data_IF_346899757774
#
_entry.id   IF_346899757774
#
_cell.length_a   1.000
_cell.length_b   1.000
_cell.length_c   1.000
_cell.angle_alpha   90.00
_cell.angle_beta   90.00
_cell.angle_gamma   90.00
#
_symmetry.space_group_name_H-M   'P 1'
#
loop_
_entity.id
_entity.type
_entity.pdbx_description
1 polymer ?
#
# COMPACT_ATOMS: atom_id res chain seq x y z
N UNK A 1 -1.73 -4.69 -18.54
CA UNK A 1 0.32 -4.87 -18.43
C UNK A 1 0.95 -4.94 -17.49
N UNK A 2 1.55 -5.97 -17.21
CA UNK A 2 2.19 -6.42 -16.29
C UNK A 2 4.11 -6.03 -16.71
N UNK A 3 4.47 -5.07 -15.85
CA UNK A 3 5.64 -4.84 -16.03
C UNK A 3 6.92 -5.95 -15.58
N UNK A 4 7.79 -6.38 -15.97
CA UNK A 4 9.06 -6.83 -15.41
C UNK A 4 9.02 -8.19 -14.88
N UNK A 5 7.65 -8.94 -15.37
CA UNK A 5 7.27 -10.85 -15.01
C UNK A 5 8.39 -11.86 -15.00
N UNK A 6 9.30 -11.03 -16.09
CA UNK A 6 10.65 -12.30 -16.40
C UNK A 6 11.79 -12.25 -15.73
N UNK A 7 11.81 -10.42 -15.39
CA UNK A 7 12.93 -9.81 -14.36
C UNK A 7 12.06 -10.25 -12.53
N UNK A 8 11.04 -10.17 -12.22
CA UNK A 8 10.68 -11.06 -10.98
C UNK A 8 10.70 -12.09 -10.93
N UNK A 9 10.43 -13.22 -11.74
CA UNK A 9 10.51 -14.44 -11.56
C UNK A 9 11.61 -15.07 -11.75
N UNK A 10 12.96 -14.47 -12.53
CA UNK A 10 14.41 -14.65 -12.27
C UNK A 10 14.49 -14.29 -10.93
N UNK A 11 14.29 -13.43 -10.11
CA UNK A 11 14.87 -13.60 -8.71
C UNK A 11 13.69 -13.77 -7.68
N UNK A 12 13.09 -14.31 -7.90
CA UNK A 12 11.46 -15.43 -6.68
C UNK A 12 11.71 -16.77 -7.00
N UNK A 13 11.72 -17.27 -6.06
CA UNK A 13 11.68 -18.92 -5.90
C UNK A 13 10.06 -18.81 -6.53
N UNK A 14 9.05 -17.86 -6.54
CA UNK A 14 7.80 -18.01 -6.98
C UNK A 14 6.99 -16.37 -7.05
N UNK A 15 6.05 -16.69 -8.05
CA UNK A 15 5.97 -15.39 -8.89
C UNK A 15 4.19 -15.75 -8.89
N UNK A 16 3.35 -14.96 -8.13
CA UNK A 16 2.20 -15.52 -8.10
C UNK A 16 1.65 -14.04 -8.39
N UNK A 17 1.28 -13.73 -9.54
CA UNK A 17 0.09 -12.67 -10.47
C UNK A 17 -1.01 -12.63 -10.19
N UNK A 18 -1.51 -11.89 -9.51
CA UNK A 18 -3.59 -11.59 -9.52
C UNK A 18 -3.84 -10.27 -10.07
N UNK A 19 -4.60 -10.39 -10.51
CA UNK A 19 -5.31 -9.38 -11.19
C UNK A 19 -7.33 -9.36 -10.51
N UNK A 20 -7.71 -8.36 -10.91
CA UNK A 20 -8.96 -7.89 -10.07
C UNK A 20 -9.83 -8.94 -10.84
N UNK A 21 -9.91 -8.84 -12.04
CA UNK A 21 -10.75 -9.56 -12.98
C UNK A 21 -10.56 -11.13 -13.51
N UNK A 22 -9.54 -11.29 -13.07
CA UNK A 22 -8.62 -12.65 -13.56
C UNK A 22 -8.23 -13.27 -14.94
N UNK A 23 -7.97 -11.61 -15.52
CA UNK A 23 -7.48 -11.67 -16.76
C UNK A 23 -5.73 -12.11 -17.01
N UNK A 24 -5.62 -12.33 -16.33
CA UNK A 24 -3.92 -12.57 -15.69
C UNK A 24 -4.00 -13.33 -15.01
N UNK A 25 -3.27 -14.37 -14.30
CA UNK A 25 -3.01 -14.90 -13.42
C UNK A 25 -4.38 -15.62 -12.38
N UNK A 26 -4.02 -15.06 -11.29
CA UNK A 26 -5.23 -15.86 -10.56
C UNK A 26 -6.31 -14.27 -10.97
N UNK A 27 -7.68 -15.00 -10.35
CA UNK A 27 -8.42 -13.79 -10.27
C UNK A 27 -8.67 -13.34 -8.18
N UNK A 28 -8.72 -12.35 -8.04
CA UNK A 28 -8.77 -11.62 -6.60
C UNK A 28 -7.72 -10.65 -6.28
N UNK A 29 -7.66 -10.93 -4.85
CA UNK A 29 -7.06 -9.38 -4.54
C UNK A 29 -6.20 -9.70 -3.32
N UNK A 30 -5.51 -9.34 -2.46
CA UNK A 30 -4.32 -9.13 -1.39
C UNK A 30 -4.32 -10.31 -0.82
N UNK A 31 -6.12 -11.32 -0.11
CA UNK A 31 -6.08 -11.94 0.38
C UNK A 31 -6.33 -13.16 -0.52
N UNK A 32 -5.67 -13.11 -1.80
CA UNK A 32 -5.13 -14.35 -2.24
C UNK A 32 -4.16 -14.76 -2.53
N UNK A 33 -3.33 -13.78 -2.12
CA UNK A 33 -1.85 -14.01 -1.29
C UNK A 33 -1.67 -14.84 -0.02
N UNK A 34 -2.50 -14.25 0.93
CA UNK A 34 -2.67 -15.45 2.03
C UNK A 34 -3.47 -16.81 1.87
N UNK A 35 -4.26 -16.63 1.56
CA UNK A 35 -5.08 -18.20 0.90
C UNK A 35 -3.69 -19.40 0.57
N UNK A 36 -3.20 -18.32 -0.76
CA UNK A 36 -2.10 -19.36 -1.19
C UNK A 36 -0.29 -19.68 -0.36
N UNK A 37 -0.28 -18.57 0.61
CA UNK A 37 0.22 -19.03 1.65
C UNK A 37 0.03 -20.03 2.91
N UNK A 38 -1.36 -20.27 2.97
CA UNK A 38 -1.85 -21.12 3.85
C UNK A 38 -1.87 -22.44 2.93
N UNK A 39 -2.47 -22.50 1.64
CA UNK A 39 -2.53 -23.64 0.85
C UNK A 39 -1.32 -24.07 0.58
N UNK A 40 -0.21 -23.70 0.55
CA UNK A 40 0.89 -24.03 0.42
C UNK A 40 2.15 -24.38 1.38
N UNK A 41 1.49 -23.81 2.29
CA UNK A 41 2.45 -24.43 3.80
C UNK A 41 3.77 -22.81 4.11
N UNK A 42 3.96 -22.50 3.20
CA UNK A 42 4.64 -21.34 3.42
C UNK A 42 4.61 -20.28 4.17
N UNK A 43 5.70 -20.21 5.60
CA UNK A 43 5.61 -19.69 6.46
C UNK A 43 7.07 -18.61 5.73
N UNK A 44 6.55 -17.40 5.69
CA UNK A 44 7.41 -16.17 5.45
C UNK A 44 8.10 -15.53 6.87
N UNK A 45 9.29 -14.77 6.55
CA UNK A 45 9.98 -14.66 7.54
C UNK A 45 9.65 -12.55 8.05
N UNK A 46 9.29 -12.17 6.71
CA UNK A 46 8.71 -11.04 6.60
C UNK A 46 7.99 -10.79 5.21
N UNK A 47 6.71 -9.68 5.64
CA UNK A 47 5.94 -9.80 4.83
C UNK A 47 6.48 -7.94 4.07
N UNK A 48 6.59 -7.37 2.69
CA UNK A 48 6.88 -6.36 2.25
C UNK A 48 5.91 -6.00 1.07
N UNK A 49 5.19 -4.89 1.43
CA UNK A 49 4.16 -4.51 0.39
C UNK A 49 4.60 -2.26 0.24
N UNK A 50 4.26 -3.01 -1.47
CA UNK A 50 4.47 -1.37 -1.96
C UNK A 50 3.57 -1.80 -2.99
N UNK A 51 2.63 0.20 -3.05
CA UNK A 51 1.37 0.13 -3.98
C UNK A 51 0.39 1.30 -3.17
N UNK A 52 -0.69 1.43 -3.74
CA UNK A 52 -1.44 2.37 -3.15
C UNK A 52 -1.81 2.30 -1.70
N UNK A 53 -2.02 3.37 -1.10
CA UNK A 53 -2.34 3.20 0.45
C UNK A 53 -3.68 2.22 0.77
N UNK A 54 -4.54 2.11 -0.21
CA UNK A 54 -5.42 1.45 -0.11
C UNK A 54 -5.44 -0.49 0.12
N UNK A 55 -3.94 -0.97 -0.66
CA UNK A 55 -3.51 -2.01 -0.99
C UNK A 55 -2.31 -2.58 0.50
N UNK A 56 -1.68 -1.26 0.39
CA UNK A 56 -0.79 -1.55 1.61
C UNK A 56 -1.76 -1.68 2.96
N UNK A 57 -2.48 -1.23 3.29
CA UNK A 57 -3.39 -1.32 4.42
C UNK A 57 -4.08 -2.69 4.07
N UNK A 58 -4.77 -2.85 3.14
CA UNK A 58 -5.13 -4.28 2.83
C UNK A 58 -3.94 -5.03 3.60
N UNK A 59 -2.55 -5.39 3.28
CA UNK A 59 -1.80 -6.34 3.08
C UNK A 59 -1.33 -6.31 4.75
N UNK A 60 -1.69 -4.94 5.34
CA UNK A 60 -1.05 -5.03 7.11
C UNK A 60 -2.38 -5.77 7.72
N UNK A 61 -3.45 -5.55 7.15
CA UNK A 61 -5.24 -6.20 7.65
C UNK A 61 -4.87 -8.02 7.72
N UNK A 62 -4.84 -8.22 6.32
CA UNK A 62 -4.65 -9.35 6.04
C UNK A 62 -3.26 -10.47 6.88
N UNK A 63 -1.87 -9.88 6.60
CA UNK A 63 -0.80 -10.53 7.23
C UNK A 63 -0.22 -9.70 8.61
N UNK A 64 -1.36 -9.10 9.22
CA UNK A 64 -0.70 -8.84 10.91
C UNK A 64 -0.87 -9.66 11.80
N UNK A 65 -1.84 -10.95 11.33
CA UNK A 65 -1.92 -11.81 12.34
C UNK A 65 -0.50 -13.00 12.23
N UNK A 66 0.22 -12.48 11.71
CA UNK A 66 1.54 -13.27 11.75
C UNK A 66 2.22 -12.55 12.12
N UNK A 67 3.51 -13.28 13.12
CA UNK A 67 4.66 -13.16 13.74
C UNK A 67 5.50 -12.83 13.36
N UNK A 68 5.49 -11.62 12.31
CA UNK A 68 6.74 -11.75 11.45
C UNK A 68 6.36 -10.23 11.16
N UNK A 69 7.37 -9.50 10.64
CA UNK A 69 7.47 -7.94 10.52
C UNK A 69 6.61 -8.08 9.28
N UNK A 70 5.43 -6.99 8.99
CA UNK A 70 4.82 -6.49 7.83
C UNK A 70 5.16 -5.19 7.93
N UNK A 71 6.22 -5.19 6.67
CA UNK A 71 6.71 -3.27 6.27
C UNK A 71 5.76 -3.18 4.99
N UNK A 72 5.32 -1.72 5.16
CA UNK A 72 4.43 -1.14 4.10
C UNK A 72 5.33 0.02 3.64
N UNK A 73 5.23 0.10 2.29
CA UNK A 73 6.07 1.52 2.19
C UNK A 73 4.33 2.23 1.99
N UNK A 74 4.95 3.72 2.81
CA UNK A 74 3.54 4.98 2.41
C UNK A 74 4.17 5.43 1.74
N UNK A 75 3.14 5.78 0.99
CA UNK A 75 2.73 6.65 -0.48
C UNK A 75 2.02 8.26 0.35
N UNK A 76 2.10 8.42 1.23
CA UNK A 76 1.98 9.86 1.72
C UNK A 76 1.68 11.16 0.91
N UNK A 77 1.09 12.14 0.79
CA UNK A 77 1.50 13.78 0.54
C UNK A 77 2.39 13.93 0.68
N UNK A 78 4.17 13.95 0.17
CA UNK A 78 5.17 14.90 0.37
C UNK A 78 5.20 16.09 -0.74
N UNK A 79 5.69 16.94 0.12
CA UNK A 79 6.38 18.10 -0.29
C UNK A 79 7.75 19.01 -0.43
N UNK A 80 7.87 19.03 1.12
CA UNK A 80 9.54 19.29 0.93
C UNK A 80 10.13 18.06 1.09
N UNK A 81 9.93 17.17 1.70
CA UNK A 81 10.71 16.08 1.63
C UNK A 81 12.08 16.18 3.26
N UNK A 82 12.02 17.26 4.06
CA UNK A 82 13.05 17.75 4.81
C UNK A 82 12.46 17.30 6.16
N UNK A 83 11.25 17.03 5.87
CA UNK A 83 10.22 16.92 7.15
C UNK A 83 9.76 18.32 8.25
N UNK A 84 10.23 19.44 7.25
CA UNK A 84 10.07 20.78 7.97
C UNK A 84 7.85 21.25 7.96
N UNK A 85 7.95 20.81 6.44
CA UNK A 85 6.23 21.25 6.07
C UNK A 85 5.36 20.13 7.43
N UNK A 86 5.79 18.97 7.57
CA UNK A 86 4.67 18.27 8.36
C UNK A 86 3.19 17.72 7.34
N UNK A 87 3.73 17.95 6.06
CA UNK A 87 2.50 17.09 5.49
C UNK A 87 2.37 15.68 5.50
N UNK A 88 3.46 15.41 5.31
CA UNK A 88 3.68 13.63 5.46
C UNK A 88 3.34 12.89 6.91
N UNK A 89 2.93 13.74 7.79
CA UNK A 89 2.55 13.12 9.02
C UNK A 89 2.06 11.87 9.23
N UNK A 90 2.40 11.37 10.09
CA UNK A 90 1.43 9.91 10.33
C UNK A 90 1.75 9.29 12.08
N UNK A 91 0.67 8.98 12.63
CA UNK A 91 1.44 8.15 13.97
C UNK A 91 1.12 6.72 13.81
N UNK A 92 2.32 6.47 14.11
CA UNK A 92 3.15 5.17 14.35
C UNK A 92 3.50 4.69 15.48
N UNK A 93 2.92 3.29 16.62
CA UNK A 93 2.90 3.06 17.25
C UNK A 93 2.90 4.14 18.41
N UNK A 94 1.72 4.81 18.58
CA UNK A 94 1.34 6.21 19.20
C UNK A 94 2.23 7.07 19.02
N UNK A 95 3.54 7.54 18.27
CA UNK A 95 4.58 8.33 17.94
C UNK A 95 4.13 8.89 16.93
N UNK A 96 4.51 10.70 16.91
CA UNK A 96 4.21 11.11 15.33
C UNK A 96 5.21 11.24 14.71
N UNK A 97 5.73 10.65 13.40
CA UNK A 97 6.62 10.34 11.97
C UNK A 97 6.39 11.04 11.10
N UNK A 98 7.19 11.57 10.34
CA UNK A 98 7.10 11.68 9.06
C UNK A 98 7.75 10.92 7.85
N UNK A 99 7.02 10.33 7.34
CA UNK A 99 7.47 9.52 6.10
C UNK A 99 7.99 10.03 5.37
N UNK A 100 8.50 11.39 5.20
CA UNK A 100 9.77 11.69 3.85
C UNK A 100 11.20 11.53 4.92
N UNK A 101 11.00 11.37 6.06
CA UNK A 101 12.22 11.60 7.06
C UNK A 101 12.69 10.18 7.51
N UNK A 102 11.88 9.79 8.67
CA UNK A 102 11.30 8.50 8.95
C UNK A 102 11.41 7.10 8.34
N UNK A 103 10.70 7.51 7.21
CA UNK A 103 10.17 6.47 6.24
C UNK A 103 10.81 6.04 4.96
N UNK A 104 9.52 5.73 3.73
CA UNK A 104 8.54 5.67 3.91
C UNK A 104 7.88 4.16 4.41
N UNK A 105 8.83 3.73 4.96
CA UNK A 105 8.68 2.20 5.39
C UNK A 105 8.54 2.15 6.75
N UNK A 106 7.58 1.58 7.64
CA UNK A 106 7.29 0.90 8.50
C UNK A 106 6.63 0.09 8.24
N UNK A 107 6.14 -0.36 10.17
CA UNK A 107 5.81 -1.61 10.23
C UNK A 107 4.07 -1.09 10.23
N UNK A 108 3.56 -2.10 9.37
CA UNK A 108 1.94 -1.67 8.81
C UNK A 108 1.23 -1.81 10.29
N UNK A 109 1.71 -3.12 11.11
CA UNK A 109 0.62 -3.38 12.03
C UNK A 109 0.64 -2.12 13.32
N UNK A 110 1.77 -1.11 13.06
CA UNK A 110 1.85 -0.25 14.48
C UNK A 110 1.59 1.27 13.45
N UNK A 111 0.62 0.87 12.43
CA UNK A 111 0.34 2.78 11.81
C UNK A 111 -0.72 2.79 11.90
N UNK A 112 -1.15 4.23 12.45
CA UNK A 112 -2.84 4.49 12.98
C UNK A 112 -3.28 4.72 11.33
N UNK A 113 -3.68 3.66 10.53
CA UNK A 113 -4.90 3.42 9.54
C UNK A 113 -5.87 4.53 9.40
N UNK A 114 -6.71 4.60 10.43
CA UNK A 114 -7.57 5.87 10.92
C UNK A 114 -7.32 7.12 10.32
N UNK A 115 -6.12 7.45 10.99
CA UNK A 115 -6.06 8.98 10.70
C UNK A 115 -5.25 9.63 9.48
N UNK A 116 -4.72 8.36 9.28
CA UNK A 116 -3.81 8.37 7.67
C UNK A 116 -4.66 8.51 6.89
N UNK A 117 -6.34 7.75 6.88
CA UNK A 117 -7.28 7.65 5.56
C UNK A 117 -7.72 9.02 5.70
N UNK A 118 -8.03 9.42 6.99
CA UNK A 118 -8.84 11.03 7.08
C UNK A 118 -7.73 11.98 6.44
N UNK A 119 -6.63 12.25 6.58
CA UNK A 119 -5.78 13.13 6.32
C UNK A 119 -5.74 12.60 4.68
N UNK A 120 -5.69 11.71 4.36
CA UNK A 120 -5.96 11.57 2.47
C UNK A 120 -6.75 11.99 2.01
N UNK A 121 -8.12 11.69 2.73
CA UNK A 121 -9.56 12.70 1.90
C UNK A 121 -9.30 14.37 2.13
N UNK A 122 -8.20 14.64 2.75
CA UNK A 122 -8.57 16.46 2.90
C UNK A 122 -8.81 16.79 1.76
N UNK A 123 -8.24 16.38 0.87
CA UNK A 123 -8.26 17.38 -0.54
C UNK A 123 -9.49 16.59 -1.42
N UNK A 124 -10.05 15.33 -1.20
CA UNK A 124 -10.77 14.72 -2.21
C UNK A 124 -11.83 15.61 -3.23
N UNK A 125 -12.24 16.63 -2.22
CA UNK A 125 -13.40 17.31 -2.73
C UNK A 125 -13.25 18.24 -3.84
N UNK A 126 -11.60 18.87 -3.60
CA UNK A 126 -11.00 19.93 -4.43
C UNK A 126 -10.32 18.90 -5.53
N UNK A 127 -9.92 17.58 -5.20
CA UNK A 127 -9.19 17.01 -6.19
C UNK A 127 -10.52 16.38 -7.37
N UNK A 128 -11.76 15.99 -6.92
CA UNK A 128 -13.00 15.88 -7.78
C UNK A 128 -13.23 16.82 -8.38
N UNK A 129 -13.29 18.28 -7.81
CA UNK A 129 -13.96 19.23 -8.37
C UNK A 129 -12.86 19.52 -9.86
N UNK A 130 -11.82 19.87 -9.61
CA UNK A 130 -10.58 19.64 -10.50
C UNK A 130 -11.02 18.88 -11.98
N UNK A 131 -11.02 17.34 -11.89
CA UNK A 131 -11.11 16.57 -12.10
C UNK A 131 -13.13 16.43 -13.28
N UNK A 132 -13.45 16.37 -12.42
CA UNK A 132 -15.26 16.73 -12.87
C UNK A 132 -16.25 17.99 -13.32
N UNK A 133 -15.15 19.02 -12.53
CA UNK A 133 -15.76 21.00 -12.72
C UNK A 133 -15.54 21.60 -13.75
N UNK A 134 -14.14 21.32 -13.91
CA UNK A 134 -13.19 21.49 -15.26
C UNK A 134 -13.31 21.79 -17.00
N UNK A 135 -14.96 21.23 -16.95
CA UNK A 135 -15.50 21.21 -17.91
C UNK A 135 -15.06 20.31 -19.28
N UNK A 136 -14.17 19.79 -19.19
CA UNK A 136 -14.08 18.64 -19.70
C UNK A 136 -16.28 17.69 -20.04
N UNK A 137 -16.65 18.73 -19.64
CA UNK A 137 -17.98 18.45 -20.49
C UNK A 137 -18.08 18.95 -21.57
N UNK A 138 -18.26 17.77 -22.36
CA UNK A 138 -19.19 17.78 -24.05
C UNK A 138 -18.07 17.46 -24.88
N UNK A 139 -17.76 17.01 -25.59
CA UNK A 139 -18.04 16.73 -26.67
C UNK A 139 -18.18 15.21 -27.01
#
# INVERSE_FOLDING_TARGET
LLYWQDKLSAFSDRLLPITRDGSYGQRGHVKRGNDFLRETGIRPQRVIANGCTFMVYRVSREFGHLEVPVIVSLNTIMIDGTGMCGVCRLTVDGKTKFACVDGPDFDGRLVNWEELGQRRKQYIDEEAFLVHGSGCGGM
#
